data_IF_367847859264
#
_entry.id   IF_367847859264
#
_cell.length_a   1.000
_cell.length_b   1.000
_cell.length_c   1.000
_cell.angle_alpha   90.00
_cell.angle_beta   90.00
_cell.angle_gamma   90.00
#
_symmetry.space_group_name_H-M   'P 1'
#
loop_
_entity.id
_entity.type
_entity.pdbx_description
1 polymer ?
#
# COMPACT_ATOMS: atom_id res chain seq x y z
N UNK A 1 -16.18 34.35 -12.71
CA UNK A 1 -14.51 33.52 -12.64
C UNK A 1 -14.71 32.56 -13.83
N UNK A 2 -13.91 32.66 -14.39
CA UNK A 2 -13.70 31.62 -15.67
C UNK A 2 -13.88 29.96 -15.22
N UNK A 3 -15.21 29.68 -15.17
CA UNK A 3 -15.19 28.19 -15.25
C UNK A 3 -14.60 26.82 -15.32
N UNK A 4 -13.78 27.44 -16.86
CA UNK A 4 -13.31 27.00 -17.38
C UNK A 4 -11.68 26.22 -17.44
N UNK A 5 -11.57 26.74 -16.26
CA UNK A 5 -9.80 27.05 -15.68
C UNK A 5 -9.97 25.87 -14.14
N UNK A 6 -11.30 25.44 -14.17
CA UNK A 6 -11.32 24.94 -12.98
C UNK A 6 -10.69 23.43 -13.13
N UNK A 7 -9.96 22.93 -11.99
CA UNK A 7 -8.70 21.54 -12.75
C UNK A 7 -9.20 20.94 -10.81
N UNK A 8 -9.45 19.91 -11.25
CA UNK A 8 -9.28 18.62 -10.29
C UNK A 8 -7.46 18.16 -9.81
N UNK A 9 -7.21 18.27 -8.57
CA UNK A 9 -5.83 17.75 -8.36
C UNK A 9 -5.50 16.34 -8.86
N UNK A 10 -4.38 16.02 -9.27
CA UNK A 10 -3.27 14.45 -9.59
C UNK A 10 -2.80 14.45 -8.14
N UNK A 11 -3.10 13.30 -7.50
CA UNK A 11 -3.00 13.23 -6.14
C UNK A 11 -1.74 11.61 -6.45
N UNK A 12 -0.43 12.54 -5.87
CA UNK A 12 0.63 10.78 -5.74
C UNK A 12 0.84 10.62 -4.41
N UNK A 13 1.05 9.52 -3.81
CA UNK A 13 2.31 9.27 -3.01
C UNK A 13 3.30 8.32 -2.93
N UNK A 14 4.48 9.11 -2.53
CA UNK A 14 5.63 8.94 -2.67
C UNK A 14 6.17 8.05 -1.14
N UNK A 15 6.64 7.11 -1.57
CA UNK A 15 7.55 5.88 -0.28
C UNK A 15 8.98 6.81 -0.02
N UNK A 16 8.83 6.54 1.47
CA UNK A 16 9.88 6.39 1.90
C UNK A 16 11.24 6.19 1.28
N UNK A 17 12.55 6.76 1.36
CA UNK A 17 14.14 6.55 1.20
C UNK A 17 14.20 5.36 2.13
N UNK A 18 14.73 4.33 1.76
CA UNK A 18 15.56 2.96 2.77
C UNK A 18 16.76 3.79 3.10
N UNK A 19 16.97 4.59 2.56
CA UNK A 19 18.38 6.17 2.99
C UNK A 19 18.00 6.45 4.61
N UNK A 20 16.71 6.97 4.42
CA UNK A 20 15.68 7.46 5.71
C UNK A 20 15.69 6.61 6.77
N UNK A 21 15.25 5.49 6.35
CA UNK A 21 15.00 4.57 7.52
C UNK A 21 15.84 3.87 8.35
N UNK A 22 17.02 3.69 6.91
CA UNK A 22 18.35 3.27 8.11
C UNK A 22 19.13 3.93 8.60
N UNK A 23 19.16 5.46 8.51
CA UNK A 23 19.79 6.27 9.12
C UNK A 23 18.72 6.86 10.17
N UNK A 24 17.55 6.73 10.22
CA UNK A 24 16.96 7.69 11.38
C UNK A 24 15.73 6.24 11.89
N UNK A 25 15.64 5.24 11.27
CA UNK A 25 14.67 4.43 11.61
C UNK A 25 13.21 4.80 11.56
N UNK A 26 12.88 6.19 11.03
CA UNK A 26 11.99 6.48 11.13
C UNK A 26 11.54 6.77 9.01
N UNK A 27 10.40 6.97 8.71
CA UNK A 27 9.85 6.71 7.28
C UNK A 27 9.09 7.96 7.22
N UNK A 28 9.33 8.66 6.24
CA UNK A 28 8.49 10.10 5.66
C UNK A 28 7.56 9.45 4.39
N UNK A 29 6.46 9.49 4.15
CA UNK A 29 5.97 9.30 3.37
C UNK A 29 5.54 10.48 2.55
N UNK A 30 5.43 10.88 1.44
CA UNK A 30 4.70 12.18 0.77
C UNK A 30 3.65 12.09 0.19
N UNK A 31 3.12 13.24 0.43
CA UNK A 31 1.65 13.34 -0.86
C UNK A 31 1.92 14.05 -1.60
N UNK A 32 1.43 14.75 -2.42
CA UNK A 32 1.95 15.67 -3.98
C UNK A 32 0.29 16.05 -4.35
N UNK A 33 -0.16 16.58 -4.08
CA UNK A 33 -1.43 16.82 -5.15
C UNK A 33 -0.92 18.06 -5.96
N UNK A 34 -0.93 17.89 -7.51
CA UNK A 34 -0.47 19.17 -8.90
C UNK A 34 -1.77 19.45 -9.57
N UNK A 35 -1.37 20.34 -9.78
CA UNK A 35 -2.03 20.59 -11.09
C UNK A 35 -3.88 20.99 -10.71
N UNK A 36 -3.95 21.22 -9.56
CA UNK A 36 -5.47 22.25 -9.78
C UNK A 36 -5.80 23.47 -9.57
N UNK A 37 -6.84 24.19 -9.60
CA UNK A 37 -7.40 25.29 -9.70
C UNK A 37 -8.64 25.15 -9.49
N UNK A 38 -9.55 26.42 -8.38
CA UNK A 38 -8.62 27.28 -7.69
C UNK A 38 -7.45 26.01 -6.51
N UNK A 39 -7.52 27.48 -5.47
CA UNK A 39 -6.47 26.80 -4.60
C UNK A 39 -7.38 25.96 -3.05
N UNK A 40 -8.61 25.93 -3.73
CA UNK A 40 -9.49 25.21 -2.52
C UNK A 40 -9.54 24.02 -2.33
N UNK A 41 -8.36 23.30 -1.55
CA UNK A 41 -8.41 22.12 -1.43
C UNK A 41 -8.14 22.02 0.24
N UNK A 42 -9.01 20.45 0.78
CA UNK A 42 -7.80 19.96 1.99
C UNK A 42 -7.12 18.69 2.04
N UNK A 43 -5.85 18.43 2.28
CA UNK A 43 -5.20 17.49 2.40
C UNK A 43 -5.67 16.40 3.76
N UNK A 44 -5.83 15.53 3.73
CA UNK A 44 -5.92 14.89 4.79
C UNK A 44 -5.13 13.03 4.55
N UNK A 45 -4.60 13.00 5.62
CA UNK A 45 -3.92 11.43 5.68
C UNK A 45 -4.34 10.45 6.64
N UNK A 46 -4.86 9.23 5.95
CA UNK A 46 -5.41 7.74 6.47
C UNK A 46 -4.63 6.99 6.84
N UNK A 47 -4.60 6.51 8.14
CA UNK A 47 -4.00 5.06 7.76
C UNK A 47 -4.98 3.62 8.49
N UNK A 48 -5.13 2.95 7.89
CA UNK A 48 -6.05 1.82 8.20
C UNK A 48 -7.07 2.32 8.30
N UNK A 49 -7.95 2.98 7.20
CA UNK A 49 -9.09 3.39 7.24
C UNK A 49 -9.21 4.46 8.90
N UNK A 50 -8.16 4.87 9.76
CA UNK A 50 -8.82 6.35 10.62
C UNK A 50 -7.99 7.03 9.91
N UNK A 51 -8.44 8.40 10.27
CA UNK A 51 -7.42 9.63 9.68
C UNK A 51 -6.70 10.43 10.86
N UNK A 52 -5.46 10.41 10.49
CA UNK A 52 -4.33 10.58 11.24
C UNK A 52 -3.87 12.18 10.75
N UNK A 53 -3.70 12.76 12.72
CA UNK A 53 -2.80 14.40 12.22
C UNK A 53 -1.43 13.89 13.50
N UNK A 54 -1.47 12.99 14.20
CA UNK A 54 0.27 13.21 14.40
C UNK A 54 1.62 12.02 13.64
N UNK A 55 2.28 13.06 13.56
CA UNK A 55 3.49 13.22 12.69
C UNK A 55 3.10 14.07 11.22
N UNK A 56 1.98 14.01 10.92
CA UNK A 56 1.55 15.18 9.83
C UNK A 56 2.00 16.51 9.50
N UNK A 57 2.54 16.58 8.72
CA UNK A 57 3.32 18.65 8.06
C UNK A 57 2.60 18.18 6.60
N UNK A 58 1.71 19.15 6.37
CA UNK A 58 1.13 20.08 5.25
C UNK A 58 1.72 21.44 5.35
N UNK A 59 2.01 21.48 3.84
CA UNK A 59 2.59 23.09 3.67
C UNK A 59 1.53 23.94 3.90
N UNK A 60 1.56 25.17 4.25
CA UNK A 60 0.72 25.78 4.62
C UNK A 60 -0.33 26.56 4.15
N UNK A 61 0.28 26.81 3.22
CA UNK A 61 -0.97 27.05 1.68
C UNK A 61 -0.51 26.64 -0.15
N UNK A 62 -0.95 26.27 -0.63
CA UNK A 62 -0.51 25.79 -1.98
C UNK A 62 0.26 26.86 -2.47
N UNK A 63 0.99 26.57 -3.11
CA UNK A 63 1.77 27.64 -4.36
C UNK A 63 1.83 26.96 -6.03
N UNK A 64 1.98 28.50 -6.33
CA UNK A 64 1.73 28.02 -7.77
C UNK A 64 3.08 27.55 -8.95
N UNK A 65 2.47 26.67 -9.80
CA UNK A 65 3.68 26.00 -10.47
C UNK A 65 4.07 26.54 -11.07
N UNK A 66 3.62 27.79 -11.97
CA UNK A 66 4.41 28.82 -13.10
C UNK A 66 3.69 29.88 -11.92
N UNK A 67 4.32 30.57 -11.19
CA UNK A 67 4.30 32.02 -10.92
C UNK A 67 3.98 33.07 -11.79
N UNK A 68 4.67 33.33 -13.16
CA UNK A 68 4.95 34.01 -13.70
C UNK A 68 3.08 34.16 -14.66
N UNK A 69 2.93 32.79 -14.45
CA UNK A 69 1.11 33.18 -15.17
C UNK A 69 -0.11 33.44 -14.66
N UNK A 70 -0.89 34.54 -15.25
CA UNK A 70 -1.75 34.50 -13.92
C UNK A 70 -3.14 33.31 -13.81
N UNK A 71 -3.13 32.18 -14.68
CA UNK A 71 -3.58 31.40 -14.81
C UNK A 71 -3.46 29.73 -14.25
N UNK A 72 -2.42 29.99 -13.55
CA UNK A 72 -1.01 28.66 -13.44
C UNK A 72 -2.14 28.24 -12.37
N UNK A 73 -1.71 26.62 -12.68
CA UNK A 73 -2.04 25.95 -11.69
C UNK A 73 -1.32 25.41 -10.19
N UNK A 74 -2.39 25.48 -9.01
CA UNK A 74 -1.61 24.93 -7.57
C UNK A 74 -0.85 23.79 -7.21
N UNK A 75 -0.31 23.92 -6.64
CA UNK A 75 0.48 22.50 -6.00
C UNK A 75 0.28 22.65 -4.59
N UNK A 76 -0.05 21.16 -3.85
CA UNK A 76 0.58 21.24 -2.50
C UNK A 76 0.79 19.78 -1.75
N UNK A 77 1.69 20.07 -1.20
CA UNK A 77 2.48 18.94 -0.32
C UNK A 77 2.21 18.82 1.28
N UNK A 78 2.11 17.58 1.44
CA UNK A 78 1.96 17.05 2.45
C UNK A 78 2.64 16.24 2.70
N UNK A 79 3.33 15.55 4.32
CA UNK A 79 4.89 14.97 4.66
C UNK A 79 3.90 13.80 6.02
N UNK A 80 3.96 12.59 5.81
CA UNK A 80 3.45 11.87 7.27
C UNK A 80 4.76 11.01 7.64
N UNK A 81 5.43 11.27 8.77
CA UNK A 81 6.59 10.68 9.33
C UNK A 81 5.89 9.81 10.18
N UNK A 82 6.27 8.41 10.16
CA UNK A 82 6.11 7.15 11.07
C UNK A 82 7.61 6.70 10.98
N UNK A 83 7.13 5.40 12.10
CA UNK A 83 8.40 4.62 12.21
C UNK A 83 9.01 3.91 11.10
N UNK A 84 10.12 3.45 11.32
CA UNK A 84 10.26 2.22 10.23
C UNK A 84 9.66 1.09 10.69
N UNK A 85 9.30 0.27 11.78
CA UNK A 85 8.53 -0.75 12.17
C UNK A 85 7.64 -0.47 11.67
N UNK A 86 6.53 0.46 11.92
CA UNK A 86 5.06 0.71 11.47
C UNK A 86 4.95 0.74 9.47
N UNK A 87 6.00 1.33 9.04
CA UNK A 87 6.12 1.34 7.60
C UNK A 87 6.49 -0.04 7.15
N UNK A 88 7.15 -0.81 7.93
CA UNK A 88 7.54 -2.06 7.78
C UNK A 88 6.52 -3.33 7.67
N UNK A 89 5.31 -2.99 8.32
CA UNK A 89 3.97 -3.96 8.40
C UNK A 89 3.30 -3.79 7.11
N UNK A 90 3.24 -4.85 6.15
CA UNK A 90 2.44 -5.05 5.23
C UNK A 90 1.10 -4.80 4.95
N UNK A 91 0.95 -5.05 6.34
CA UNK A 91 -0.66 -4.81 6.28
C UNK A 91 -1.42 -3.35 6.41
N UNK A 92 -0.06 -2.57 6.82
CA UNK A 92 -0.71 -1.20 7.17
C UNK A 92 -0.44 -0.40 5.72
N UNK A 93 -1.92 0.07 5.83
CA UNK A 93 -2.34 1.03 4.83
C UNK A 93 -2.45 2.41 4.70
N UNK A 94 -1.58 3.18 3.83
CA UNK A 94 -1.41 4.72 4.23
C UNK A 94 -2.08 5.44 2.66
N UNK A 95 -3.10 6.12 3.03
CA UNK A 95 -3.94 6.94 1.80
C UNK A 95 -3.83 8.88 1.86
N UNK A 96 -3.49 9.33 0.94
CA UNK A 96 -3.39 10.15 1.26
C UNK A 96 -4.94 10.95 0.43
N UNK A 97 -5.54 11.39 1.04
CA UNK A 97 -7.26 12.05 0.61
C UNK A 97 -6.99 13.42 0.59
N UNK A 98 -7.21 14.33 -0.87
CA UNK A 98 -7.39 15.49 -1.20
C UNK A 98 -9.01 15.71 -1.39
N UNK A 99 -9.34 16.58 -0.87
CA UNK A 99 -11.11 16.97 -0.57
C UNK A 99 -10.98 18.14 -2.01
N UNK A 100 -11.12 17.85 -2.64
CA UNK A 100 -11.43 19.57 -3.88
C UNK A 100 -12.65 19.63 -3.72
N UNK A 101 -12.75 21.39 -3.88
CA UNK A 101 -14.38 22.01 -3.93
C UNK A 101 -13.64 22.72 -5.38
N UNK A 102 -14.77 22.26 -6.72
CA UNK A 102 -14.65 22.57 -7.44
C UNK A 102 -16.44 23.06 -7.62
N UNK A 103 -16.45 22.81 -8.94
CA UNK A 103 -18.19 23.37 -8.97
C UNK A 103 -19.17 22.33 -8.48
N UNK A 104 -19.98 22.78 -8.32
CA UNK A 104 -21.36 21.74 -8.17
C UNK A 104 -22.25 21.58 -8.88
N UNK A 105 -23.20 20.81 -9.24
CA UNK A 105 -24.42 20.29 -10.21
C UNK A 105 -24.74 21.00 -10.45
N UNK A 106 -25.16 22.46 -9.69
CA UNK A 106 -26.28 23.49 -10.54
C UNK A 106 -25.62 24.14 -11.56
N UNK A 107 -24.30 24.46 -11.60
CA UNK A 107 -23.30 25.16 -12.65
C UNK A 107 -23.14 24.65 -13.89
N UNK A 108 -23.63 25.47 -14.77
CA UNK A 108 -23.72 25.50 -16.36
C UNK A 108 -22.56 24.70 -16.70
N UNK A 109 -22.49 23.85 -17.43
CA UNK A 109 -21.19 23.43 -17.98
C UNK A 109 -21.13 22.86 -19.42
N UNK A 110 -20.18 23.36 -20.32
CA UNK A 110 -20.57 23.65 -22.00
C UNK A 110 -19.45 23.35 -22.49
N UNK A 111 -18.75 22.60 -22.06
CA UNK A 111 -17.57 22.37 -22.02
C UNK A 111 -17.27 20.70 -22.75
N UNK A 112 -16.82 20.26 -23.48
CA UNK A 112 -16.46 18.70 -24.13
C UNK A 112 -15.62 17.95 -22.91
N UNK A 113 -15.66 18.15 -22.38
CA UNK A 113 -14.51 17.18 -20.87
C UNK A 113 -15.41 17.25 -19.69
N UNK A 114 -14.90 16.56 -18.82
CA UNK A 114 -16.05 16.04 -17.48
C UNK A 114 -15.76 17.47 -16.66
N UNK A 115 -17.00 17.60 -16.13
CA UNK A 115 -17.27 18.79 -15.44
C UNK A 115 -16.57 18.42 -14.07
N UNK A 116 -15.72 19.65 -13.72
CA UNK A 116 -14.56 20.01 -12.31
C UNK A 116 -15.07 19.40 -10.97
N UNK A 117 -16.19 19.13 -10.81
CA UNK A 117 -17.41 18.76 -9.47
C UNK A 117 -16.42 18.74 -8.27
N UNK A 118 -17.28 18.87 -7.26
CA UNK A 118 -16.67 18.76 -5.30
C UNK A 118 -16.73 17.44 -5.84
N UNK A 119 -15.01 17.35 -4.92
CA UNK A 119 -14.59 15.20 -4.86
C UNK A 119 -13.79 15.39 -4.45
N UNK A 120 -13.70 13.70 -3.64
CA UNK A 120 -12.47 13.35 -2.68
C UNK A 120 -11.26 12.94 -3.83
N UNK A 121 -10.50 12.88 -3.82
CA UNK A 121 -9.06 12.04 -4.78
C UNK A 121 -8.49 11.46 -3.65
N UNK A 122 -7.93 10.84 -4.13
CA UNK A 122 -6.84 10.37 -3.25
C UNK A 122 -5.70 9.05 -4.23
N UNK A 123 -4.56 9.23 -3.12
CA UNK A 123 -3.67 7.87 -3.51
C UNK A 123 -3.02 7.57 -2.39
N UNK A 124 -2.81 5.83 -2.78
CA UNK A 124 -2.58 4.85 -1.73
C UNK A 124 -1.11 4.46 -1.80
N UNK A 125 -0.51 3.79 -0.76
CA UNK A 125 0.67 2.92 -0.63
C UNK A 125 0.81 2.01 0.56
N UNK A 126 1.78 0.82 0.35
CA UNK A 126 0.99 -0.10 1.25
C UNK A 126 2.38 -0.25 2.05
N UNK A 127 2.41 -0.88 3.45
CA UNK A 127 3.56 -0.77 3.99
C UNK A 127 4.54 -2.14 2.93
N UNK A 128 5.65 -1.51 3.09
CA UNK A 128 6.67 -2.94 2.36
C UNK A 128 7.67 -3.33 3.54
N UNK A 129 7.00 -4.61 3.65
CA UNK A 129 8.30 -5.19 4.67
C UNK A 129 10.30 -5.08 3.90
N UNK A 130 10.60 -4.59 5.28
CA UNK A 130 12.04 -5.02 4.94
C UNK A 130 12.70 -6.16 3.83
N UNK A 131 13.87 -5.53 3.57
CA UNK A 131 14.55 -6.79 2.75
C UNK A 131 14.94 -7.96 3.42
N UNK A 132 14.61 -8.22 4.68
CA UNK A 132 14.42 -9.14 5.43
C UNK A 132 13.31 -10.52 5.61
N UNK A 133 13.06 -10.80 6.10
CA UNK A 133 11.95 -11.89 6.41
C UNK A 133 10.81 -11.74 6.52
N UNK A 134 9.81 -11.66 5.49
CA UNK A 134 8.36 -10.84 5.86
C UNK A 134 7.58 -11.77 6.39
N UNK A 135 6.46 -11.26 7.01
CA UNK A 135 5.38 -12.38 7.41
C UNK A 135 4.70 -13.53 6.39
N UNK A 136 4.81 -12.60 4.99
CA UNK A 136 4.45 -13.76 3.93
C UNK A 136 5.80 -14.89 3.37
N UNK A 137 6.92 -14.21 4.01
CA UNK A 137 7.74 -15.50 3.15
C UNK A 137 7.88 -16.36 4.55
N UNK A 138 7.63 -15.66 5.61
CA UNK A 138 7.78 -17.26 6.37
C UNK A 138 5.94 -17.59 6.54
N UNK A 139 5.13 -17.76 6.55
CA UNK A 139 3.57 -18.31 6.16
C UNK A 139 3.61 -19.42 4.69
N UNK A 140 4.25 -18.62 3.99
CA UNK A 140 5.52 -19.57 2.72
C UNK A 140 6.02 -20.56 3.45
N UNK A 141 6.94 -20.31 4.13
CA UNK A 141 7.95 -21.39 4.59
C UNK A 141 7.49 -22.31 5.35
N UNK A 142 6.47 -22.11 6.31
CA UNK A 142 5.62 -23.10 7.05
C UNK A 142 4.62 -23.94 6.16
N UNK A 143 3.98 -23.15 5.14
CA UNK A 143 3.41 -24.30 4.13
C UNK A 143 3.92 -24.89 3.56
N UNK A 144 5.12 -24.55 3.09
CA UNK A 144 6.21 -25.87 2.69
C UNK A 144 6.79 -26.95 3.38
N UNK A 145 7.27 -26.29 4.20
CA UNK A 145 7.44 -27.16 5.36
C UNK A 145 6.44 -28.56 5.91
N UNK A 146 5.22 -28.03 5.66
CA UNK A 146 4.14 -28.66 6.45
C UNK A 146 3.80 -29.93 5.20
N UNK A 147 4.19 -29.18 3.87
CA UNK A 147 3.82 -30.34 2.80
C UNK A 147 4.81 -31.40 2.82
N UNK A 148 6.31 -31.10 3.23
CA UNK A 148 6.81 -31.93 3.18
C UNK A 148 7.00 -32.64 4.06
N UNK A 149 6.70 -32.51 5.27
CA UNK A 149 6.53 -33.24 6.12
C UNK A 149 5.46 -34.13 6.26
N UNK A 150 4.27 -34.14 5.74
CA UNK A 150 3.04 -34.96 4.99
C UNK A 150 3.67 -35.91 4.05
N UNK A 151 4.42 -35.28 3.36
CA UNK A 151 4.83 -36.45 1.82
C UNK A 151 6.05 -37.25 2.92
N UNK A 152 7.19 -37.13 3.91
CA UNK A 152 7.54 -37.67 4.63
C UNK A 152 7.10 -39.17 5.45
N UNK A 153 6.33 -38.44 6.19
CA UNK A 153 5.37 -39.06 6.87
C UNK A 153 4.49 -40.38 5.47
N UNK A 154 3.93 -40.20 4.92
CA UNK A 154 3.37 -40.82 3.95
C UNK A 154 4.31 -41.82 2.95
N UNK A 155 5.44 -41.22 3.36
CA UNK A 155 6.52 -42.49 2.79
C UNK A 155 7.25 -43.26 3.59
N UNK A 156 7.64 -42.78 4.86
CA UNK A 156 7.74 -43.73 6.03
C UNK A 156 6.40 -45.01 6.18
N UNK A 157 5.47 -44.36 6.53
CA UNK A 157 4.24 -45.26 6.34
C UNK A 157 4.14 -46.25 5.15
N UNK A 158 4.57 -45.99 4.26
CA UNK A 158 4.86 -46.79 3.04
C UNK A 158 5.93 -47.96 3.27
N UNK A 159 7.06 -47.37 3.61
CA UNK A 159 8.12 -48.06 3.89
C UNK A 159 7.64 -48.66 4.79
N UNK A 160 6.86 -48.78 6.33
CA UNK A 160 6.50 -49.69 7.57
C UNK A 160 5.38 -50.41 7.05
N UNK A 161 4.54 -50.45 5.76
CA UNK A 161 4.00 -51.83 5.31
C UNK A 161 4.61 -52.30 4.61
N UNK A 162 5.73 -52.02 3.79
CA UNK A 162 6.35 -52.88 2.55
C UNK A 162 7.40 -54.05 3.22
N UNK A 163 7.84 -53.38 4.65
CA UNK A 163 8.98 -54.49 5.32
C UNK A 163 8.02 -54.85 6.08
N UNK A 164 6.91 -55.03 6.63
CA UNK A 164 5.74 -55.70 7.24
C UNK A 164 5.51 -57.01 6.45
N UNK A 165 4.71 -56.56 5.21
CA UNK A 165 4.38 -57.52 4.29
C UNK A 165 6.24 -58.75 4.09
N UNK A 166 7.11 -58.26 3.85
CA UNK A 166 7.84 -59.24 3.77
C UNK A 166 8.39 -59.48 4.94
N UNK A 167 8.09 -59.38 6.38
CA UNK A 167 8.24 -59.83 7.21
C UNK A 167 7.27 -60.93 7.42
N UNK A 168 6.23 -60.82 7.21
CA UNK A 168 4.98 -61.46 7.09
C UNK A 168 5.30 -62.95 5.95
N UNK A 169 5.52 -62.71 4.71
CA UNK A 169 6.16 -63.26 3.92
C UNK A 169 6.97 -64.35 4.23
N UNK A 170 8.21 -63.63 4.60
CA UNK A 170 9.41 -64.89 5.46
C UNK A 170 9.31 -65.99 6.19
N UNK A 171 8.00 -65.16 7.17
CA UNK A 171 7.59 -66.02 8.42
C UNK A 171 6.68 -66.84 7.65
N UNK A 172 5.77 -66.93 6.74
CA UNK A 172 5.28 -67.78 6.14
C UNK A 172 5.99 -68.74 5.55
N UNK A 173 7.11 -68.32 4.75
CA UNK A 173 8.03 -69.14 3.74
C UNK A 173 8.59 -70.28 4.98
N UNK A 174 9.21 -69.32 5.65
CA UNK A 174 10.19 -70.04 7.26
C UNK A 174 8.77 -71.46 7.86
N UNK A 175 7.93 -71.26 8.08
CA UNK A 175 6.88 -72.66 8.64
C UNK A 175 6.71 -73.33 7.56
N UNK A 176 6.65 -73.16 6.36
CA UNK A 176 5.79 -73.98 5.46
C UNK A 176 6.74 -75.30 4.96
N UNK A 177 8.15 -74.72 5.36
CA UNK A 177 9.45 -75.87 4.77
C UNK A 177 9.53 -76.85 5.95
#
# INVERSE_FOLDING_TARGET
EDLQQVRPPKVAVFEPSEAEISRTQKATLVCLATGFYPDHVELSWWVNGKQVQSGVSTDLQPYREDPSRNDSSYCLSSRLRVTAAFWHNPRNHFRCQVQFYGLTEDDEWEYNWTKPITQNISAEAWGKADCGFSSASYQQGVLSATLLYEILLGKAALYAVLVSALVLMATVKRKGA
#
